data_IF_143854619050
#
_entry.id   IF_143854619050
#
_cell.length_a   1.000
_cell.length_b   1.000
_cell.length_c   1.000
_cell.angle_alpha   90.00
_cell.angle_beta   90.00
_cell.angle_gamma   90.00
#
_symmetry.space_group_name_H-M   'P 1'
#
loop_
_entity.id
_entity.type
_entity.pdbx_description
1 polymer ?
#
# COMPACT_ATOMS: atom_id res chain seq x y z
N UNK A 1 -3.25 -20.10 -30.34
CA UNK A 1 -2.85 -19.80 -28.50
C UNK A 1 -3.83 -18.53 -28.78
N UNK A 2 -5.39 -18.91 -28.04
CA UNK A 2 -6.22 -17.51 -28.60
C UNK A 2 -5.93 -16.17 -27.80
N UNK A 3 -6.08 -15.59 -28.83
CA UNK A 3 -6.26 -14.34 -28.95
C UNK A 3 -7.32 -13.76 -28.00
N UNK A 4 -6.93 -12.72 -26.59
CA UNK A 4 -7.98 -12.57 -25.86
C UNK A 4 -7.65 -10.78 -26.10
N UNK A 5 -8.12 -10.11 -26.56
CA UNK A 5 -8.16 -9.02 -27.11
C UNK A 5 -10.10 -8.78 -26.18
N UNK A 6 -10.24 -7.53 -25.85
CA UNK A 6 -11.07 -6.74 -25.33
C UNK A 6 -11.88 -7.01 -24.23
N UNK A 7 -11.51 -6.04 -23.73
CA UNK A 7 -12.15 -6.00 -21.94
C UNK A 7 -11.32 -6.09 -20.54
N UNK A 8 -10.48 -5.61 -20.20
CA UNK A 8 -11.53 -4.47 -19.17
C UNK A 8 -11.17 -2.87 -18.94
N UNK A 9 -10.09 -2.48 -19.88
CA UNK A 9 -9.28 -1.41 -19.80
C UNK A 9 -10.15 -0.05 -19.53
N UNK A 10 -11.34 0.31 -19.38
CA UNK A 10 -12.14 0.79 -19.43
C UNK A 10 -12.24 1.06 -18.17
N UNK A 11 -12.23 0.36 -16.73
CA UNK A 11 -12.32 0.06 -15.10
C UNK A 11 -10.61 0.51 -14.78
N UNK A 12 -9.73 0.31 -15.02
CA UNK A 12 -8.88 0.47 -15.04
C UNK A 12 -7.67 1.42 -15.04
N UNK A 13 -8.39 3.05 -14.91
CA UNK A 13 -7.87 4.31 -14.34
C UNK A 13 -7.53 4.57 -12.67
N UNK A 14 -6.85 5.48 -12.62
CA UNK A 14 -6.27 6.43 -11.55
C UNK A 14 -7.64 7.49 -11.23
N UNK A 15 -7.96 7.68 -9.75
CA UNK A 15 -9.03 8.41 -9.46
C UNK A 15 -8.40 9.79 -10.19
N UNK A 16 -9.12 10.56 -11.00
CA UNK A 16 -9.29 11.90 -12.08
C UNK A 16 -8.93 12.72 -10.84
N UNK A 17 -9.16 12.99 -9.88
CA UNK A 17 -9.42 13.87 -8.61
C UNK A 17 -7.78 13.90 -7.84
N UNK A 18 -7.67 12.43 -7.65
CA UNK A 18 -6.16 12.24 -6.95
C UNK A 18 -4.62 13.02 -8.15
N UNK A 19 -4.90 12.55 -9.16
CA UNK A 19 -3.95 13.14 -10.34
C UNK A 19 -4.33 13.97 -10.72
N UNK A 20 -5.36 15.04 -10.85
CA UNK A 20 -5.37 16.94 -10.45
C UNK A 20 -4.54 16.95 -9.03
N UNK A 21 -4.75 16.66 -7.87
CA UNK A 21 -4.21 17.12 -6.89
C UNK A 21 -3.09 17.41 -7.44
N UNK A 22 -2.40 16.33 -7.64
CA UNK A 22 -1.11 15.99 -7.87
C UNK A 22 -0.59 17.29 -8.98
N UNK A 23 -1.00 17.26 -10.17
CA UNK A 23 -0.72 18.06 -11.19
C UNK A 23 -0.51 19.86 -10.69
N UNK A 24 -1.33 20.12 -9.72
CA UNK A 24 -1.65 21.10 -8.85
C UNK A 24 -0.74 21.70 -7.73
N UNK A 25 -0.30 20.29 -7.56
CA UNK A 25 0.86 20.69 -6.62
C UNK A 25 2.17 20.85 -6.90
N UNK A 26 2.07 20.36 -8.41
CA UNK A 26 3.18 20.35 -9.06
C UNK A 26 3.49 21.99 -10.21
N UNK A 27 2.38 22.12 -10.61
CA UNK A 27 1.96 23.54 -11.22
C UNK A 27 1.86 25.03 -10.28
N UNK A 28 2.72 25.84 -10.77
CA UNK A 28 2.55 27.19 -10.62
C UNK A 28 1.09 27.53 -10.20
N UNK A 29 0.56 28.28 -9.60
CA UNK A 29 -0.96 28.88 -8.85
C UNK A 29 -1.73 29.43 -9.96
N UNK A 30 -1.21 30.25 -11.06
CA UNK A 30 -1.09 30.87 -11.74
C UNK A 30 -1.31 30.08 -13.26
N UNK A 31 -1.07 28.65 -13.35
CA UNK A 31 -1.08 27.56 -14.91
C UNK A 31 -2.50 26.97 -14.25
N UNK A 32 -3.27 26.45 -15.47
CA UNK A 32 -4.18 25.38 -15.30
C UNK A 32 -3.91 24.02 -16.61
N UNK A 33 -4.08 22.94 -16.14
CA UNK A 33 -3.90 21.95 -16.83
C UNK A 33 -5.51 21.69 -17.29
N UNK A 34 -5.38 21.56 -18.55
CA UNK A 34 -6.61 21.27 -19.46
C UNK A 34 -7.33 20.21 -18.70
N UNK A 35 -8.29 19.76 -19.33
CA UNK A 35 -8.40 18.56 -19.55
C UNK A 35 -8.53 17.28 -20.06
N UNK A 36 -8.07 17.30 -21.47
CA UNK A 36 -7.24 16.89 -22.31
C UNK A 36 -6.08 16.45 -21.92
N UNK A 37 -5.50 17.42 -21.46
CA UNK A 37 -4.11 16.79 -20.95
C UNK A 37 -3.84 16.41 -19.42
N UNK A 38 -4.68 16.24 -18.57
CA UNK A 38 -5.40 15.65 -18.13
C UNK A 38 -5.46 14.30 -18.18
N UNK A 39 -6.26 13.78 -19.32
CA UNK A 39 -6.86 12.63 -19.66
C UNK A 39 -5.49 12.05 -20.24
N UNK A 40 -4.96 12.21 -20.99
CA UNK A 40 -3.94 12.32 -21.54
C UNK A 40 -2.54 11.46 -20.52
N UNK A 41 -2.32 12.26 -19.39
CA UNK A 41 -1.46 12.11 -17.67
C UNK A 41 -1.99 10.95 -17.14
N UNK A 42 -3.26 10.49 -17.40
CA UNK A 42 -4.03 9.28 -16.43
C UNK A 42 -3.63 8.24 -17.53
N UNK A 43 -4.13 8.25 -19.17
CA UNK A 43 -3.39 7.05 -19.74
C UNK A 43 -1.90 6.99 -19.63
N UNK A 44 -1.02 8.14 -19.51
CA UNK A 44 0.10 8.02 -19.29
C UNK A 44 0.64 7.39 -18.23
N UNK A 45 -0.13 7.36 -16.96
CA UNK A 45 -0.08 6.99 -15.55
C UNK A 45 -0.06 5.36 -15.64
N UNK A 46 -1.48 4.91 -16.36
CA UNK A 46 -1.67 3.59 -16.42
C UNK A 46 -0.65 3.00 -17.44
N UNK A 47 -0.23 3.07 -18.36
CA UNK A 47 1.23 2.78 -19.27
C UNK A 47 2.15 2.16 -18.63
N UNK A 48 2.84 3.40 -17.96
CA UNK A 48 3.88 3.83 -17.12
C UNK A 48 4.16 1.84 -15.86
N UNK A 49 2.48 1.93 -15.16
CA UNK A 49 2.51 0.72 -14.52
C UNK A 49 2.48 -0.43 -15.20
N UNK A 50 2.14 -0.48 -16.79
CA UNK A 50 1.92 -1.68 -17.56
C UNK A 50 3.76 -1.31 -17.85
N UNK A 51 4.35 -0.95 -18.47
CA UNK A 51 5.67 -0.90 -18.44
C UNK A 51 6.62 -1.32 -17.26
N UNK A 52 6.14 -0.54 -15.70
CA UNK A 52 7.29 -1.47 -14.18
C UNK A 52 6.72 -2.51 -14.13
N UNK A 53 5.50 -3.11 -14.49
CA UNK A 53 5.46 -4.54 -14.25
C UNK A 53 5.75 -5.53 -15.06
N UNK A 54 6.05 -5.21 -16.54
CA UNK A 54 6.25 -6.13 -17.87
C UNK A 54 7.77 -6.08 -17.52
N UNK A 55 8.92 -4.77 -17.21
CA UNK A 55 9.97 -5.60 -16.89
C UNK A 55 10.59 -6.12 -15.48
N UNK A 56 9.81 -5.22 -14.63
CA UNK A 56 9.56 -6.05 -13.13
C UNK A 56 9.72 -7.60 -12.97
N UNK A 57 8.52 -8.01 -14.10
CA UNK A 57 8.58 -9.61 -14.47
C UNK A 57 9.71 -10.02 -15.07
N UNK A 58 10.22 -9.34 -16.30
CA UNK A 58 11.38 -9.82 -17.18
C UNK A 58 12.17 -10.05 -15.81
N UNK A 59 12.65 -9.06 -15.29
CA UNK A 59 13.58 -8.76 -14.14
C UNK A 59 13.62 -10.21 -13.09
N UNK A 60 12.30 -10.43 -12.34
CA UNK A 60 11.94 -11.50 -12.07
C UNK A 60 12.10 -13.29 -12.67
N UNK A 61 12.19 -13.46 -13.78
CA UNK A 61 12.24 -14.33 -14.64
C UNK A 61 13.75 -14.79 -15.13
N UNK A 62 14.58 -13.72 -14.99
CA UNK A 62 15.95 -13.95 -15.06
C UNK A 62 16.51 -14.19 -13.92
N UNK A 63 15.63 -13.72 -12.58
CA UNK A 63 16.31 -14.38 -11.42
C UNK A 63 15.95 -15.68 -10.64
N UNK A 64 15.13 -16.70 -12.04
CA UNK A 64 14.96 -17.81 -11.81
C UNK A 64 13.46 -17.78 -10.84
N UNK A 65 12.59 -17.14 -10.45
CA UNK A 65 11.81 -16.41 -9.76
C UNK A 65 10.02 -16.63 -10.07
N UNK A 66 8.87 -16.92 -9.20
CA UNK A 66 7.82 -16.96 -9.67
C UNK A 66 6.66 -15.87 -9.41
N UNK A 67 7.46 -15.07 -8.28
CA UNK A 67 6.75 -13.96 -7.87
C UNK A 67 7.64 -12.47 -7.76
N UNK A 68 7.25 -11.62 -8.23
CA UNK A 68 7.56 -10.43 -8.48
C UNK A 68 7.39 -9.94 -7.15
N UNK A 69 8.91 -9.75 -6.35
CA UNK A 69 9.52 -8.93 -5.24
C UNK A 69 9.40 -7.74 -5.47
N UNK A 70 10.11 -6.88 -4.06
CA UNK A 70 10.50 -5.42 -4.13
C UNK A 70 11.94 -5.19 -4.99
N UNK A 71 12.84 -6.04 -4.81
CA UNK A 71 13.85 -5.93 -5.83
C UNK A 71 14.05 -6.39 -7.04
N UNK A 72 13.02 -7.10 -7.70
CA UNK A 72 12.89 -7.14 -8.78
C UNK A 72 12.58 -5.41 -9.84
N UNK A 73 11.31 -4.91 -9.00
CA UNK A 73 10.53 -3.57 -9.18
C UNK A 73 11.79 -2.63 -9.25
N UNK A 74 12.52 -2.39 -8.39
CA UNK A 74 13.96 -1.75 -7.87
C UNK A 74 15.23 -1.82 -9.51
N UNK A 75 15.50 -3.14 -9.34
CA UNK A 75 15.94 -3.46 -10.68
C UNK A 75 14.86 -3.47 -12.50
N UNK A 76 14.13 -3.35 -12.10
CA UNK A 76 13.30 -2.76 -13.47
C UNK A 76 13.39 -0.97 -14.12
N UNK A 77 13.12 -0.39 -12.37
CA UNK A 77 13.53 0.91 -12.59
C UNK A 77 14.93 1.09 -12.83
N UNK A 78 15.77 0.61 -13.01
CA UNK A 78 17.50 0.83 -13.44
C UNK A 78 17.44 0.59 -14.78
N UNK A 79 16.80 -0.56 -14.72
CA UNK A 79 16.69 -1.29 -16.41
C UNK A 79 16.48 -0.23 -17.22
N UNK A 80 15.46 0.72 -16.69
CA UNK A 80 14.42 1.71 -17.33
C UNK A 80 14.89 2.93 -17.44
N UNK A 81 16.29 3.23 -16.42
CA UNK A 81 17.26 4.86 -16.56
C UNK A 81 15.97 5.34 -15.71
N UNK A 82 14.98 4.91 -14.88
CA UNK A 82 14.66 5.77 -13.70
C UNK A 82 15.44 5.41 -12.44
N UNK A 83 16.91 5.69 -12.26
CA UNK A 83 17.46 5.18 -11.32
C UNK A 83 17.47 6.50 -10.57
N UNK A 84 17.13 7.67 -10.75
CA UNK A 84 16.67 9.04 -9.72
C UNK A 84 15.33 8.42 -8.81
N UNK A 85 14.65 7.18 -8.77
CA UNK A 85 13.40 6.76 -8.06
C UNK A 85 13.44 6.13 -7.33
N UNK A 86 14.78 5.32 -7.20
CA UNK A 86 15.35 4.39 -6.49
C UNK A 86 15.60 4.83 -4.92
N UNK A 87 15.97 5.63 -4.28
CA UNK A 87 15.95 6.47 -3.61
C UNK A 87 14.38 6.65 -2.74
N UNK A 88 13.57 6.90 -3.38
CA UNK A 88 12.36 7.41 -2.70
C UNK A 88 11.53 5.84 -2.49
N UNK A 89 12.13 4.77 -3.60
CA UNK A 89 11.36 4.11 -3.39
C UNK A 89 11.76 2.87 -2.09
N UNK A 90 13.07 2.92 -2.16
CA UNK A 90 13.61 2.55 -0.76
C UNK A 90 13.44 2.94 0.55
N UNK A 91 13.01 3.90 0.63
CA UNK A 91 12.81 4.86 1.88
C UNK A 91 10.89 4.08 1.84
N UNK A 92 10.12 3.97 1.27
CA UNK A 92 8.97 3.41 1.32
C UNK A 92 8.83 1.72 1.24
N UNK A 93 9.81 1.55 1.08
CA UNK A 93 9.68 0.09 1.29
C UNK A 93 10.49 -0.30 2.36
N UNK A 94 11.05 0.57 3.26
CA UNK A 94 11.43 0.57 4.50
C UNK A 94 10.38 0.87 5.93
N UNK A 95 9.85 1.85 5.49
CA UNK A 95 8.83 2.51 6.08
C UNK A 95 7.33 1.02 6.22
N UNK A 96 6.97 0.58 5.11
CA UNK A 96 6.37 -0.75 4.83
C UNK A 96 6.69 -1.73 5.87
N UNK A 97 8.15 -2.04 5.69
CA UNK A 97 8.62 -3.66 6.73
C UNK A 97 8.36 -2.93 7.61
N UNK A 98 8.83 -1.40 8.61
CA UNK A 98 8.33 -1.35 9.92
C UNK A 98 7.32 -1.77 10.22
N UNK A 99 6.42 -0.55 9.51
CA UNK A 99 5.22 -0.68 10.06
C UNK A 99 4.30 -2.65 9.89
N UNK A 100 4.62 -3.07 8.88
CA UNK A 100 4.44 -4.76 8.66
C UNK A 100 5.16 -5.54 10.57
N UNK A 101 6.14 -5.58 10.95
CA UNK A 101 6.43 -5.66 12.15
C UNK A 101 5.82 -5.33 13.26
N UNK A 102 5.35 -3.98 13.17
CA UNK A 102 4.44 -3.49 13.97
C UNK A 102 3.36 -4.37 14.44
N UNK A 103 2.29 -4.52 12.82
CA UNK A 103 1.18 -5.22 13.05
C UNK A 103 1.37 -6.67 13.98
N UNK A 104 2.47 -7.33 13.27
CA UNK A 104 3.25 -9.01 13.58
C UNK A 104 3.11 -8.73 15.41
N UNK A 105 3.88 -7.75 15.71
CA UNK A 105 3.83 -7.96 17.11
C UNK A 105 2.55 -7.65 17.91
N UNK A 106 1.77 -6.90 17.24
CA UNK A 106 0.30 -6.65 17.65
C UNK A 106 -0.57 -7.97 17.85
N UNK A 107 -0.48 -9.41 17.02
CA UNK A 107 -0.76 -10.17 17.03
C UNK A 107 -0.34 -11.43 17.67
N UNK A 108 1.22 -10.63 18.10
CA UNK A 108 1.95 -11.75 18.92
C UNK A 108 1.52 -11.38 20.38
N UNK A 109 1.58 -10.54 20.90
CA UNK A 109 0.80 -10.15 22.09
C UNK A 109 0.08 -11.28 22.74
N UNK A 110 -0.96 -11.67 22.23
CA UNK A 110 -1.79 -12.36 22.29
C UNK A 110 -1.61 -13.70 22.53
N UNK A 111 -0.82 -13.95 21.60
CA UNK A 111 0.08 -15.32 22.03
C UNK A 111 0.91 -15.67 22.96
N UNK A 112 1.63 -14.00 23.05
CA UNK A 112 3.13 -14.17 23.91
C UNK A 112 2.33 -14.03 25.29
N UNK A 113 1.61 -13.76 26.00
CA UNK A 113 0.80 -13.45 27.32
C UNK A 113 1.46 -14.64 28.08
N UNK A 114 1.36 -15.94 27.45
CA UNK A 114 1.72 -17.06 28.11
C UNK A 114 0.98 -17.76 28.76
N UNK A 115 -0.24 -16.89 29.28
CA UNK A 115 -1.67 -17.36 30.21
C UNK A 115 -2.08 -18.72 28.97
N UNK A 116 -2.79 -19.33 29.62
CA UNK A 116 -3.82 -20.02 29.23
C UNK A 116 -4.98 -19.29 28.72
N UNK A 117 -6.23 -20.22 27.69
CA UNK A 117 -7.01 -19.36 27.37
C UNK A 117 -8.09 -18.97 28.73
N UNK A 118 -8.26 -20.09 29.18
CA UNK A 118 -8.99 -20.01 30.65
C UNK A 118 -8.67 -18.61 32.00
N UNK A 119 -7.46 -18.66 31.66
CA UNK A 119 -6.57 -17.49 32.37
C UNK A 119 -7.12 -16.42 31.95
N UNK A 120 -7.12 -16.21 30.49
CA UNK A 120 -7.25 -14.68 29.89
C UNK A 120 -8.71 -14.35 29.52
N UNK A 121 -9.79 -15.48 30.00
CA UNK A 121 -11.14 -15.29 29.67
C UNK A 121 -11.33 -14.75 30.63
N UNK A 122 -10.86 -15.27 32.10
CA UNK A 122 -11.24 -15.20 33.90
C UNK A 122 -10.58 -13.52 33.71
N UNK A 123 -9.41 -13.12 33.37
CA UNK A 123 -8.97 -11.61 33.39
C UNK A 123 -9.83 -10.81 32.87
N UNK A 124 -10.07 -10.96 31.48
CA UNK A 124 -11.00 -10.22 30.98
C UNK A 124 -12.62 -10.03 31.57
N UNK A 125 -13.09 -11.00 32.15
CA UNK A 125 -14.44 -10.87 32.51
C UNK A 125 -13.87 -10.30 33.67
N UNK A 126 -13.24 -10.15 34.77
CA UNK A 126 -12.71 -9.60 36.27
C UNK A 126 -12.25 -7.59 35.64
N UNK A 127 -12.09 -7.76 34.09
CA UNK A 127 -11.79 -6.11 33.87
C UNK A 127 -13.68 -5.72 33.70
N UNK A 128 -14.24 -6.51 33.04
CA UNK A 128 -15.42 -5.95 33.12
C UNK A 128 -16.13 -5.93 34.03
N UNK A 129 -15.73 -6.63 34.71
CA UNK A 129 -16.71 -6.83 36.12
C UNK A 129 -16.58 -5.31 37.29
N UNK A 130 -15.09 -5.09 37.05
CA UNK A 130 -14.46 -3.80 37.64
C UNK A 130 -14.54 -2.38 37.29
N UNK A 131 -15.39 -2.61 35.25
CA UNK A 131 -15.61 -1.43 35.06
C UNK A 131 -17.40 -1.17 35.02
N UNK A 132 -18.02 -2.29 35.28
CA UNK A 132 -19.19 -2.00 35.73
C UNK A 132 -19.70 -1.56 36.96
N UNK A 133 -18.74 -2.15 38.11
CA UNK A 133 -18.87 -1.12 39.66
C UNK A 133 -18.03 0.04 39.21
N UNK A 134 -17.09 0.49 38.42
CA UNK A 134 -16.82 1.35 38.17
C UNK A 134 -18.16 2.94 37.83
N UNK A 135 -18.44 2.49 36.90
CA UNK A 135 -19.63 2.93 36.10
C UNK A 135 -20.83 3.54 37.27
N UNK A 136 -20.83 2.07 37.77
CA UNK A 136 -22.25 2.11 39.02
C UNK A 136 -22.02 2.85 40.69
N UNK A 137 -20.74 3.24 40.52
CA UNK A 137 -19.95 3.72 41.53
C UNK A 137 -19.91 5.40 41.62
N UNK A 138 -19.93 5.78 40.14
CA UNK A 138 -19.51 7.05 39.37
C UNK A 138 -20.40 7.37 38.37
N UNK A 139 -22.12 7.33 38.60
CA UNK A 139 -22.83 7.87 37.59
C UNK A 139 -22.46 9.02 37.41
N UNK A 140 -21.60 9.55 36.08
CA UNK A 140 -22.19 10.65 35.65
C UNK A 140 -22.75 11.81 35.82
N UNK A 141 -23.07 12.94 36.24
CA UNK A 141 -23.88 14.05 36.70
C UNK A 141 -24.84 14.03 35.65
#
# INVERSE_FOLDING_TARGET
>A
MSDRENGPDEDLSLPKATVQKLINEILPSDLVCTKETRDLMIECCVEFIHLLASESNEVCEKDNKKTIAAEHVIGALQTLGFESYVPGVQEVLEEHRVNLKSREKKYSTLETSGLSYEELQRNQELLFAKARERLHNNPQP
#
